data_IF_616519405111
#
_entry.id   IF_616519405111
#
_cell.length_a   1.000
_cell.length_b   1.000
_cell.length_c   1.000
_cell.angle_alpha   90.00
_cell.angle_beta   90.00
_cell.angle_gamma   90.00
#
_symmetry.space_group_name_H-M   'P 1'
#
loop_
_entity.id
_entity.type
_entity.pdbx_description
1 polymer ?
#
# COMPACT_ATOMS: atom_id res chain seq x y z
N UNK A 1 30.27 -21.21 -68.83
CA UNK A 1 29.89 -19.93 -69.11
C UNK A 1 29.14 -19.24 -67.40
N UNK A 2 30.30 -18.78 -66.59
CA UNK A 2 29.73 -17.99 -65.32
C UNK A 2 29.46 -16.39 -65.63
N UNK A 3 28.26 -16.14 -65.32
CA UNK A 3 28.60 -14.24 -64.58
C UNK A 3 27.96 -14.44 -63.09
N UNK A 4 28.46 -13.39 -62.30
CA UNK A 4 28.33 -13.08 -61.16
C UNK A 4 27.32 -11.79 -61.02
N UNK A 5 26.64 -11.98 -59.89
CA UNK A 5 26.29 -10.89 -59.02
C UNK A 5 26.01 -10.33 -57.63
N UNK A 6 26.80 -10.05 -57.31
CA UNK A 6 27.05 -10.17 -55.18
C UNK A 6 25.83 -8.96 -55.31
N UNK A 7 25.70 -8.89 -53.85
CA UNK A 7 25.22 -7.54 -52.98
C UNK A 7 24.65 -8.16 -52.01
N UNK A 8 25.26 -8.04 -50.65
CA UNK A 8 25.51 -7.06 -49.74
C UNK A 8 24.71 -6.42 -48.70
N UNK A 9 25.21 -6.48 -47.49
CA UNK A 9 24.54 -6.66 -45.68
C UNK A 9 23.90 -5.53 -45.69
N UNK A 10 23.09 -6.16 -44.24
CA UNK A 10 22.64 -5.20 -43.35
C UNK A 10 22.96 -5.58 -42.36
N UNK A 11 23.18 -4.83 -41.06
CA UNK A 11 23.02 -5.53 -40.03
C UNK A 11 21.79 -4.69 -39.19
N UNK A 12 21.46 -5.61 -38.08
CA UNK A 12 20.61 -4.86 -37.03
C UNK A 12 20.90 -6.09 -35.68
N UNK A 13 21.53 -6.03 -34.66
CA UNK A 13 21.22 -6.56 -33.30
C UNK A 13 20.24 -5.62 -33.20
N UNK A 14 18.93 -6.06 -32.24
CA UNK A 14 18.24 -5.59 -31.59
C UNK A 14 19.00 -6.05 -29.58
N UNK A 15 19.53 -4.87 -29.19
CA UNK A 15 18.84 -4.41 -27.70
C UNK A 15 19.01 -5.86 -26.61
N UNK A 16 20.01 -5.64 -25.93
CA UNK A 16 19.94 -5.88 -24.55
C UNK A 16 18.63 -5.13 -23.84
N UNK A 17 17.48 -6.33 -24.05
CA UNK A 17 16.60 -5.61 -22.52
C UNK A 17 16.77 -5.32 -21.64
N UNK A 18 17.29 -4.16 -21.33
CA UNK A 18 17.30 -3.69 -19.83
C UNK A 18 16.54 -4.29 -19.23
N UNK A 19 16.64 -4.78 -17.72
CA UNK A 19 16.27 -5.09 -17.00
C UNK A 19 15.74 -3.51 -16.28
N UNK A 20 14.59 -2.98 -16.66
CA UNK A 20 14.40 -1.73 -16.05
C UNK A 20 14.26 -1.97 -14.79
N UNK A 21 15.40 -1.89 -14.08
CA UNK A 21 15.13 -1.49 -12.32
C UNK A 21 14.31 -1.34 -12.43
N UNK A 22 13.27 -1.83 -11.34
CA UNK A 22 12.24 -1.28 -10.72
C UNK A 22 12.65 -0.71 -9.55
N UNK A 23 13.14 0.80 -9.88
CA UNK A 23 12.64 1.44 -8.91
C UNK A 23 11.53 1.32 -8.66
N UNK A 24 11.12 0.37 -7.23
CA UNK A 24 12.11 1.05 -5.64
C UNK A 24 11.08 1.99 -5.22
N UNK A 25 10.15 2.74 -5.71
CA UNK A 25 9.23 3.79 -5.71
C UNK A 25 9.32 3.80 -4.00
N UNK A 26 10.51 3.64 -2.99
CA UNK A 26 10.41 4.31 -1.33
C UNK A 26 9.39 5.35 -1.64
N UNK A 27 7.92 5.04 -1.14
CA UNK A 27 7.23 6.03 -0.64
C UNK A 27 7.51 6.94 0.59
N UNK A 28 7.18 8.28 0.01
CA UNK A 28 8.37 9.23 1.24
C UNK A 28 8.17 9.28 2.55
N UNK A 29 8.97 9.65 3.23
CA UNK A 29 9.54 9.34 4.69
C UNK A 29 7.43 10.00 5.66
N UNK A 30 7.06 10.75 4.84
CA UNK A 30 5.26 11.24 5.38
C UNK A 30 4.79 10.67 4.26
N UNK A 31 4.84 9.40 3.53
CA UNK A 31 3.83 8.92 2.83
C UNK A 31 2.43 8.64 3.63
N UNK A 32 2.61 8.02 4.75
CA UNK A 32 1.52 8.45 6.27
C UNK A 32 0.29 9.47 5.56
N UNK A 33 0.74 10.57 6.07
CA UNK A 33 0.27 12.00 5.80
C UNK A 33 -0.13 12.54 4.11
N UNK A 34 0.24 11.47 3.46
CA UNK A 34 0.18 11.80 2.17
C UNK A 34 -0.90 11.06 1.48
N UNK A 35 0.08 10.04 1.67
CA UNK A 35 -1.40 9.20 0.64
C UNK A 35 -1.84 7.98 1.15
N UNK A 36 -2.12 7.77 2.87
CA UNK A 36 -2.51 6.59 3.63
C UNK A 36 -4.11 7.29 4.91
N UNK A 37 -3.65 8.94 5.09
CA UNK A 37 -4.45 9.00 5.20
C UNK A 37 -6.08 9.17 4.65
N UNK A 38 -7.13 8.70 5.32
CA UNK A 38 -8.54 8.63 4.64
C UNK A 38 -9.15 7.49 5.12
N UNK A 39 -10.86 7.28 4.68
CA UNK A 39 -11.52 6.34 5.02
C UNK A 39 -11.49 5.69 3.86
N UNK A 40 -11.57 4.34 4.51
CA UNK A 40 -11.51 2.86 3.73
C UNK A 40 -12.15 2.01 3.83
N UNK A 41 -12.76 1.02 3.17
CA UNK A 41 -13.58 -0.16 3.90
C UNK A 41 -13.41 -1.27 2.87
N UNK A 42 -13.61 -2.09 3.27
CA UNK A 42 -13.67 -3.46 2.47
C UNK A 42 -15.00 -3.10 1.15
N UNK A 43 -14.55 -3.66 -0.32
CA UNK A 43 -15.58 -3.48 -1.06
C UNK A 43 -17.27 -3.18 -1.15
N UNK A 44 -17.38 -2.47 -1.17
CA UNK A 44 -19.38 -2.46 -0.83
C UNK A 44 -19.53 -2.04 0.33
N UNK A 45 -18.86 -1.43 1.17
CA UNK A 45 -18.88 -1.33 2.88
C UNK A 45 -18.73 -0.07 3.02
N UNK A 46 -18.67 1.16 2.26
CA UNK A 46 -18.01 2.77 2.84
C UNK A 46 -19.29 3.06 3.61
N UNK A 47 -20.86 2.91 3.38
CA UNK A 47 -21.50 3.18 4.28
C UNK A 47 -21.78 2.29 5.47
N UNK A 48 -21.01 1.14 5.99
CA UNK A 48 -21.08 0.69 7.05
C UNK A 48 -19.59 0.81 7.68
N UNK A 49 -20.04 1.45 8.89
CA UNK A 49 -19.03 2.04 10.23
C UNK A 49 -18.42 0.85 10.63
N UNK A 50 -18.82 -0.39 10.93
CA UNK A 50 -18.26 -1.24 11.54
C UNK A 50 -17.35 -1.97 10.49
N UNK A 51 -17.28 -1.72 9.18
CA UNK A 51 -16.77 -2.43 8.04
C UNK A 51 -15.62 -1.20 7.40
N UNK A 52 -15.98 0.08 8.24
CA UNK A 52 -14.86 0.95 7.93
C UNK A 52 -13.36 1.32 8.72
N UNK A 53 -12.72 1.67 7.93
CA UNK A 53 -10.76 1.77 8.51
C UNK A 53 -10.74 3.54 8.43
N UNK A 54 -10.10 4.23 9.58
CA UNK A 54 -10.15 5.61 9.70
C UNK A 54 -9.04 5.72 10.13
N UNK A 55 -7.73 5.99 9.09
CA UNK A 55 -6.68 6.80 8.76
C UNK A 55 -6.32 8.01 9.27
N UNK A 56 -5.85 8.68 10.23
CA UNK A 56 -5.42 9.82 10.51
C UNK A 56 -3.90 9.79 10.98
N UNK A 57 -3.48 11.08 11.33
CA UNK A 57 -2.34 11.51 11.81
C UNK A 57 -1.97 10.36 13.01
N UNK A 58 -2.80 10.22 14.23
CA UNK A 58 -2.49 10.03 15.32
C UNK A 58 -3.03 8.78 15.91
N UNK A 59 -4.21 8.14 14.89
CA UNK A 59 -5.12 6.71 15.15
C UNK A 59 -5.43 6.30 13.69
N UNK A 60 -5.63 5.37 14.08
CA UNK A 60 -6.46 4.14 13.47
C UNK A 60 -7.70 3.38 13.53
N UNK A 61 -8.69 3.32 13.15
CA UNK A 61 -9.92 2.80 13.50
C UNK A 61 -10.12 1.94 12.92
N UNK A 62 -11.06 1.07 13.20
CA UNK A 62 -11.46 -0.44 12.14
C UNK A 62 -12.52 -1.06 12.61
N UNK A 63 -13.67 -0.77 12.33
CA UNK A 63 -14.82 -1.60 13.02
C UNK A 63 -14.59 -0.67 14.18
N UNK A 64 -15.13 -1.31 15.27
CA UNK A 64 -15.36 -0.95 17.13
C UNK A 64 -13.74 -0.58 17.59
N UNK A 65 -12.84 -1.35 16.99
CA UNK A 65 -11.41 -0.90 17.78
C UNK A 65 -11.01 0.34 17.12
N UNK A 66 -9.99 1.13 17.86
CA UNK A 66 -9.41 2.22 17.92
C UNK A 66 -7.97 2.15 18.31
N UNK A 67 -6.47 2.21 18.01
CA UNK A 67 -5.69 2.51 18.12
C UNK A 67 -5.15 4.43 18.33
N UNK A 68 -4.68 4.85 19.49
CA UNK A 68 -5.05 6.24 19.65
C UNK A 68 -2.92 6.58 19.88
N UNK A 69 -2.24 5.52 19.99
CA UNK A 69 -1.00 5.85 19.44
C UNK A 69 -0.08 5.08 18.76
N UNK A 70 0.23 6.23 17.64
CA UNK A 70 1.03 5.08 16.56
C UNK A 70 2.70 5.73 17.15
N UNK A 71 3.37 4.23 17.35
CA UNK A 71 4.27 4.29 17.20
C UNK A 71 5.51 4.60 16.12
N UNK A 72 6.83 4.68 16.23
CA UNK A 72 7.51 5.20 14.79
C UNK A 72 7.15 3.78 13.55
N UNK A 73 7.14 4.63 12.33
CA UNK A 73 6.75 4.08 11.30
C UNK A 73 7.83 2.92 10.50
N UNK A 74 8.13 3.02 10.28
CA UNK A 74 9.20 1.61 9.23
C UNK A 74 8.54 0.78 8.59
N UNK A 75 9.46 1.05 7.24
CA UNK A 75 9.07 0.66 5.94
C UNK A 75 9.93 -0.83 5.89
N UNK A 76 9.29 -1.87 5.20
CA UNK A 76 9.39 -3.28 5.35
C UNK A 76 8.73 -3.80 3.92
N UNK A 77 9.65 -4.38 3.11
CA UNK A 77 9.59 -4.40 1.89
C UNK A 77 9.12 -3.10 1.24
N UNK A 78 8.41 -3.33 0.26
CA UNK A 78 7.36 -1.93 0.04
C UNK A 78 6.07 -1.56 1.26
N UNK A 79 5.89 -2.65 2.16
CA UNK A 79 4.81 -2.01 2.97
C UNK A 79 5.32 -0.78 4.26
N UNK A 80 4.64 0.05 4.69
CA UNK A 80 4.40 1.18 5.83
C UNK A 80 4.35 0.30 7.20
N UNK A 81 4.68 -0.38 7.83
CA UNK A 81 4.83 -0.80 9.05
C UNK A 81 4.44 0.10 10.03
N UNK A 82 3.36 -0.15 10.29
CA UNK A 82 2.55 1.17 11.57
C UNK A 82 2.83 0.32 12.86
N UNK A 83 3.34 0.06 13.92
CA UNK A 83 3.16 -0.27 14.93
C UNK A 83 1.88 0.96 15.90
N UNK A 84 1.25 -0.04 16.93
CA UNK A 84 0.13 0.76 17.40
C UNK A 84 -0.34 0.45 18.64
N UNK A 85 -0.18 1.19 20.01
CA UNK A 85 -0.76 1.06 20.95
C UNK A 85 -1.83 1.65 21.60
N UNK A 86 -2.40 1.73 22.75
CA UNK A 86 -3.54 2.23 23.37
C UNK A 86 -4.64 1.53 22.32
N UNK A 87 -4.56 0.69 22.17
CA UNK A 87 -6.02 -0.34 21.32
C UNK A 87 -7.13 -0.23 22.20
N UNK A 88 -8.49 -0.27 22.03
CA UNK A 88 -9.48 -0.23 22.60
C UNK A 88 -10.62 -0.78 21.83
N UNK A 89 -11.50 -1.40 22.07
CA UNK A 89 -12.65 -2.42 21.38
C UNK A 89 -13.98 -1.37 22.70
N UNK A 90 -14.61 -0.35 22.13
CA UNK A 90 -15.63 0.63 22.68
C UNK A 90 -14.16 1.23 24.55
N UNK A 91 -15.40 0.41 25.32
CA UNK A 91 -14.55 0.42 26.84
C UNK A 91 -13.33 -0.23 27.37
N UNK A 92 -13.26 -1.64 26.52
CA UNK A 92 -12.08 -2.35 27.06
C UNK A 92 -10.74 -2.10 26.15
N UNK A 93 -9.90 -2.37 26.77
CA UNK A 93 -8.55 -1.94 26.58
C UNK A 93 -8.08 -3.57 25.26
N UNK A 94 -7.76 -3.44 24.47
CA UNK A 94 -6.98 -4.05 23.45
C UNK A 94 -5.59 -4.43 23.74
N UNK A 95 -5.38 -5.54 23.01
CA UNK A 95 -3.57 -5.49 22.70
C UNK A 95 -3.49 -4.66 21.81
N UNK A 96 -1.77 -4.49 21.94
CA UNK A 96 -1.21 -3.53 21.06
C UNK A 96 -1.12 -4.46 19.45
N UNK A 97 -1.02 -3.31 18.26
CA UNK A 97 -1.19 -4.39 17.47
C UNK A 97 -0.19 -3.70 15.93
N UNK A 98 0.01 -4.35 15.46
CA UNK A 98 1.02 -3.47 14.22
C UNK A 98 0.51 -4.11 13.02
N UNK A 99 0.11 -2.88 11.98
CA UNK A 99 -0.21 -3.37 10.60
C UNK A 99 0.64 -2.96 9.39
N UNK A 100 0.69 -3.80 8.06
CA UNK A 100 1.61 -3.02 7.48
C UNK A 100 0.44 -2.46 6.03
N UNK A 101 0.97 -1.31 5.78
CA UNK A 101 0.14 -0.88 4.96
C UNK A 101 0.52 -0.56 3.40
N UNK A 102 0.00 -1.32 2.22
CA UNK A 102 0.77 -1.07 1.09
C UNK A 102 -0.45 -0.65 0.14
N UNK A 103 0.22 0.30 -0.83
CA UNK A 103 -0.90 1.14 -1.90
C UNK A 103 -1.36 0.30 -2.49
N UNK A 104 -2.21 0.51 -2.86
CA UNK A 104 -3.18 -0.06 -4.22
C UNK A 104 -3.53 0.97 -5.02
N UNK A 105 -3.86 0.49 -6.23
CA UNK A 105 -4.60 1.27 -7.07
C UNK A 105 -5.47 1.98 -6.94
N UNK A 106 -6.55 1.47 -5.99
CA UNK A 106 -8.29 1.92 -6.03
C UNK A 106 -8.52 2.46 -4.75
N UNK A 107 -7.05 2.08 -3.65
CA UNK A 107 -7.49 2.34 -2.83
C UNK A 107 -5.88 1.53 -1.88
N UNK A 108 -6.31 0.51 -1.05
CA UNK A 108 -5.11 0.10 0.61
C UNK A 108 -5.41 -1.39 0.50
N UNK A 109 -3.74 -2.02 0.77
CA UNK A 109 -4.05 -3.37 1.15
C UNK A 109 -3.67 -3.87 2.81
N UNK A 110 -4.05 -3.89 3.67
CA UNK A 110 -3.68 -3.87 4.70
C UNK A 110 -3.36 -5.38 5.29
N UNK A 111 -2.00 -5.31 6.08
CA UNK A 111 -1.61 -6.98 6.46
C UNK A 111 -1.75 -6.95 8.25
N UNK A 112 -3.03 -7.44 8.55
CA UNK A 112 -3.06 -7.76 10.21
C UNK A 112 -1.75 -8.60 10.97
N UNK A 113 -1.58 -9.45 9.91
CA UNK A 113 -0.81 -10.69 10.57
C UNK A 113 -1.18 -12.21 10.40
N UNK A 114 -3.04 -11.51 10.70
CA UNK A 114 -3.74 -12.61 10.56
C UNK A 114 -4.43 -13.01 9.36
N UNK A 115 -4.46 -12.01 8.68
CA UNK A 115 -5.19 -12.07 6.95
C UNK A 115 -4.68 -10.56 6.60
N UNK A 116 -4.68 -10.72 5.49
CA UNK A 116 -4.71 -9.64 4.00
C UNK A 116 -6.06 -9.09 3.56
N UNK A 117 -6.06 -7.79 3.99
CA UNK A 117 -7.40 -6.90 3.87
C UNK A 117 -6.93 -5.82 2.27
N UNK A 118 -7.88 -6.53 1.49
CA UNK A 118 -7.82 -4.72 0.41
C UNK A 118 -9.00 -4.01 0.95
N UNK A 119 -8.95 -3.05 1.00
CA UNK A 119 -10.05 -1.98 1.10
C UNK A 119 -10.12 -0.93 -0.20
N UNK A 120 -10.91 -0.67 -0.03
CA UNK A 120 -11.56 0.59 -1.38
C UNK A 120 -11.11 1.84 -0.91
N UNK A 121 -11.08 3.11 -1.20
CA UNK A 121 -10.95 4.43 -0.56
C UNK A 121 -12.63 4.47 -0.68
N UNK A 122 -13.07 4.99 0.19
CA UNK A 122 -14.10 6.12 0.35
C UNK A 122 -14.32 7.14 0.52
N UNK A 123 -13.20 7.83 -0.02
CA UNK A 123 -13.43 9.50 -0.05
C UNK A 123 -12.76 10.12 0.91
N UNK A 124 -12.37 10.93 1.59
CA UNK A 124 -12.28 12.27 2.43
C UNK A 124 -13.40 12.83 2.95
N UNK A 125 -14.13 12.22 4.19
CA UNK A 125 -15.11 13.20 4.58
C UNK A 125 -14.45 13.54 5.75
N UNK A 126 -13.71 14.97 5.39
CA UNK A 126 -13.34 15.96 6.28
C UNK A 126 -14.50 16.38 7.06
#
# INVERSE_FOLDING_TARGET
MWKPVTLAACLAAPLAAGAQSTEDTRLPEDAWRTEFIGRYAVEGACEDDARTWLLNESQVRFGSEWCTALGKLTWEEDGLAVPMSECRDGAVEADDRRLVFYQAEDGLTVDTGEQTLALTDCGSSY
#
